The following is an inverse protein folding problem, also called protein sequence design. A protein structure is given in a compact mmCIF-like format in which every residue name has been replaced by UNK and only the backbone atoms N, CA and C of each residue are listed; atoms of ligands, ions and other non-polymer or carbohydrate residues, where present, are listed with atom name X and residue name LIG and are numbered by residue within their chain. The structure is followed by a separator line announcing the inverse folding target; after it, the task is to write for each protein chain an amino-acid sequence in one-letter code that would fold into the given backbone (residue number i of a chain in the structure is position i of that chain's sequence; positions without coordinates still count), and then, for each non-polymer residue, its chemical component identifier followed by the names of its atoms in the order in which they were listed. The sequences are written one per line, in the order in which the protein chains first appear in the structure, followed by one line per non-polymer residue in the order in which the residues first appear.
data_IF_926586285867
#
_entry.id   IF_926586285867
#
_cell.length_a   1.000
_cell.length_b   1.000
_cell.length_c   1.000
_cell.angle_alpha   90.00
_cell.angle_beta   90.00
_cell.angle_gamma   90.00
#
_symmetry.space_group_name_H-M   'P 1'
#
loop_
_entity.id
_entity.type
_entity.pdbx_description
1 polymer ?
#
# COMPACT_ATOMS: atom_id res chain seq x y z
N UNK A 1 -7.66 1.35 13.69
CA UNK A 1 -7.70 1.72 12.83
C UNK A 1 -5.76 2.10 12.50
N UNK A 2 -5.53 1.52 11.20
CA UNK A 2 -5.01 1.75 10.24
C UNK A 2 -5.37 1.40 8.70
N UNK A 3 -6.15 0.56 8.34
CA UNK A 3 -6.98 -0.26 7.82
C UNK A 3 -7.49 0.42 6.25
N UNK A 4 -7.19 1.98 6.25
CA UNK A 4 -8.03 2.35 4.94
C UNK A 4 -6.61 2.44 3.77
N UNK A 5 -5.63 2.38 3.96
CA UNK A 5 -4.60 2.34 3.05
C UNK A 5 -4.17 0.79 2.88
N UNK A 6 -3.95 0.07 3.89
CA UNK A 6 -3.87 -1.56 3.61
C UNK A 6 -4.67 -2.01 2.81
N UNK A 7 -6.09 -1.78 2.67
CA UNK A 7 -7.22 -2.11 1.71
C UNK A 7 -6.67 -1.53 0.35
N UNK A 8 -5.79 -0.81 -0.30
CA UNK A 8 -5.86 -0.20 -1.67
C UNK A 8 -4.28 -0.96 -2.82
N UNK A 9 -4.06 -2.03 -2.00
CA UNK A 9 -3.34 -2.94 -2.91
C UNK A 9 -4.17 -4.61 -2.57
N UNK A 10 -5.10 -4.84 -2.39
CA UNK A 10 -5.86 -6.14 -2.68
C UNK A 10 -6.43 -6.21 -4.02
N UNK A 11 -5.77 -6.69 -5.13
CA UNK A 11 -6.04 -7.25 -6.70
C UNK A 11 -7.58 -7.91 -6.45
N UNK A 12 -8.40 -7.66 -6.94
CA UNK A 12 -10.09 -8.38 -7.44
C UNK A 12 -9.58 -9.88 -7.62
N UNK A 13 -9.51 -10.96 -7.32
CA UNK A 13 -9.85 -12.08 -7.53
C UNK A 13 -11.41 -13.18 -7.62
N UNK A 14 -11.91 -13.36 -8.80
CA UNK A 14 -13.16 -13.96 -8.55
C UNK A 14 -12.67 -15.89 -8.37
N UNK A 15 -14.11 -16.65 -7.88
CA UNK A 15 -13.88 -17.72 -7.69
C UNK A 15 -13.51 -19.15 -8.63
N UNK A 16 -13.37 -19.62 -8.08
CA UNK A 16 -13.50 -21.93 -8.41
C UNK A 16 -12.63 -22.53 -7.86
N UNK A 17 -13.50 -23.71 -7.82
CA UNK A 17 -12.42 -24.66 -6.55
C UNK A 17 -11.85 -25.76 -6.76
N UNK A 18 -11.07 -26.26 -5.49
CA UNK A 18 -10.22 -27.09 -5.24
C UNK A 18 -9.12 -28.26 -5.86
N UNK A 19 -7.95 -28.39 -4.70
CA UNK A 19 -7.75 -29.39 -4.25
C UNK A 19 -6.75 -29.01 -3.36
N UNK A 20 -6.08 -29.36 -2.62
CA UNK A 20 -5.46 -29.49 -1.78
C UNK A 20 -4.28 -30.52 -0.93
N UNK A 21 -2.59 -30.39 -1.48
CA UNK A 21 -1.74 -31.38 -0.74
C UNK A 21 -0.75 -30.33 0.14
N UNK A 22 -0.80 -31.15 1.77
CA UNK A 22 0.24 -30.53 2.79
C UNK A 22 1.34 -31.09 3.11
N UNK A 23 2.42 -30.11 2.87
CA UNK A 23 3.64 -30.30 3.29
C UNK A 23 4.71 -29.94 4.17
N UNK A 24 5.46 -29.69 5.09
CA UNK A 24 6.12 -29.59 6.28
C UNK A 24 7.03 -29.24 6.26
N UNK A 25 7.27 -27.80 6.77
CA UNK A 25 8.83 -27.43 6.41
C UNK A 25 9.47 -26.66 7.78
N UNK A 26 10.91 -27.02 7.69
CA UNK A 26 11.56 -26.56 8.98
C UNK A 26 11.94 -25.02 9.26
N UNK A 27 11.25 -24.71 10.74
CA UNK A 27 11.23 -23.08 11.01
C UNK A 27 13.40 -22.54 10.54
N UNK A 28 12.66 -21.24 10.34
CA UNK A 28 13.86 -20.63 10.09
C UNK A 28 14.29 -19.78 11.25
N UNK A 29 15.67 -19.25 11.40
CA UNK A 29 16.23 -18.90 12.03
C UNK A 29 16.26 -17.37 12.23
N UNK A 30 15.71 -16.98 13.45
CA UNK A 30 14.85 -15.12 13.29
C UNK A 30 16.34 -14.31 12.77
N UNK A 31 15.61 -12.75 12.48
CA UNK A 31 16.14 -11.85 11.70
C UNK A 31 17.79 -11.21 12.79
N UNK A 32 19.02 -12.08 12.29
CA UNK A 32 19.98 -11.72 13.01
C UNK A 32 20.84 -9.85 12.43
N UNK A 33 20.11 -9.16 13.25
CA UNK A 33 20.41 -7.28 12.76
C UNK A 33 21.94 -7.07 13.12
N UNK A 34 22.39 -6.89 12.43
CA UNK A 34 23.82 -6.25 12.80
C UNK A 34 23.30 -4.89 12.56
N UNK A 35 23.89 -4.81 14.01
CA UNK A 35 23.61 -3.02 14.54
C UNK A 35 24.03 -2.43 13.82
N UNK A 36 23.08 -1.70 12.55
CA UNK A 36 23.65 -0.27 11.73
C UNK A 36 22.88 0.67 12.68
N UNK A 37 23.95 2.20 13.15
CA UNK A 37 22.84 2.81 13.61
C UNK A 37 22.01 3.84 12.36
N UNK A 38 21.19 4.16 13.05
CA UNK A 38 20.26 5.61 12.06
C UNK A 38 21.88 6.25 11.57
N UNK A 39 21.82 6.78 10.35
CA UNK A 39 22.93 8.05 10.04
C UNK A 39 24.29 7.47 9.25
N UNK A 40 24.33 6.25 9.96
CA UNK A 40 25.28 5.69 8.90
C UNK A 40 25.55 5.15 7.95
N UNK A 41 26.73 5.77 6.86
CA UNK A 41 26.74 5.97 5.57
C UNK A 41 26.20 4.68 5.32
N UNK A 42 25.05 4.42 3.69
CA UNK A 42 24.88 3.55 3.09
C UNK A 42 25.50 2.21 2.61
N UNK A 43 25.58 1.25 2.79
CA UNK A 43 26.80 0.10 2.28
C UNK A 43 26.39 0.57 0.71
N UNK A 44 26.90 0.54 0.15
CA UNK A 44 27.00 0.51 -1.72
C UNK A 44 26.01 -0.72 -2.44
N UNK A 45 25.95 -1.09 -1.59
CA UNK A 45 24.83 -2.69 -1.91
C UNK A 45 23.18 -2.33 -1.67
N UNK A 46 22.79 -1.37 -1.00
CA UNK A 46 21.71 -0.64 -0.55
C UNK A 46 21.18 -0.33 -1.60
N UNK A 47 20.18 -0.40 -1.99
CA UNK A 47 19.47 0.62 -2.93
C UNK A 47 18.21 1.44 -2.17
N UNK A 48 18.06 2.72 -1.74
CA UNK A 48 16.93 3.35 -1.06
C UNK A 48 15.44 2.98 -1.80
N UNK A 49 14.34 2.84 -1.03
CA UNK A 49 13.09 2.80 -1.37
C UNK A 49 11.92 3.81 -1.85
N UNK A 50 11.32 4.40 -3.09
CA UNK A 50 11.07 5.36 -3.27
C UNK A 50 10.09 5.70 -2.29
N UNK A 51 10.08 7.06 -1.86
CA UNK A 51 9.20 7.72 -0.57
C UNK A 51 8.76 7.15 0.49
N UNK A 52 9.73 6.10 1.05
CA UNK A 52 10.31 5.80 1.90
C UNK A 52 11.36 5.97 3.27
N UNK A 53 11.64 5.98 3.90
CA UNK A 53 13.01 5.31 5.24
C UNK A 53 13.53 4.35 4.85
N UNK A 54 13.00 2.94 4.12
CA UNK A 54 13.93 2.16 3.77
C UNK A 54 15.10 2.15 2.99
N UNK A 55 16.10 1.37 3.08
CA UNK A 55 17.15 0.85 1.79
C UNK A 55 16.92 -0.42 2.18
N UNK A 56 16.92 -1.14 1.14
CA UNK A 56 17.09 -2.35 0.60
C UNK A 56 17.86 -3.14 0.00
N UNK A 57 18.54 -4.13 0.19
CA UNK A 57 19.23 -4.87 -1.05
C UNK A 57 18.43 -5.76 -2.13
N UNK A 58 18.94 -5.49 -3.33
CA UNK A 58 17.82 -5.93 -4.10
C UNK A 58 18.60 -7.37 -4.68
N UNK A 59 17.16 -8.13 -4.35
CA UNK A 59 17.54 -9.73 -4.68
C UNK A 59 18.08 -9.97 -6.26
N UNK A 60 18.88 -11.13 -6.25
CA UNK A 60 18.83 -11.40 -7.55
C UNK A 60 18.12 -11.36 -8.96
N UNK A 61 18.02 -10.51 -9.62
CA UNK A 61 17.00 -10.19 -10.72
C UNK A 61 15.59 -9.87 -10.42
N UNK A 62 15.57 -8.92 -9.29
CA UNK A 62 14.57 -8.15 -9.04
C UNK A 62 15.30 -6.05 -9.54
N UNK A 63 14.21 -5.05 -9.21
CA UNK A 63 14.96 -3.76 -9.50
C UNK A 63 13.98 -2.95 -8.94
N UNK A 64 14.11 -1.80 -7.95
CA UNK A 64 13.24 -0.92 -8.13
C UNK A 64 12.33 -0.40 -9.03
N UNK A 65 11.16 -0.07 -8.63
CA UNK A 65 10.14 0.28 -9.55
C UNK A 65 9.59 1.49 -9.37
N UNK A 66 9.49 2.41 -10.58
CA UNK A 66 9.57 3.75 -10.15
C UNK A 66 7.67 3.93 -10.02
N UNK A 67 6.83 3.08 -10.76
CA UNK A 67 5.60 3.13 -9.86
C UNK A 67 4.97 2.15 -9.27
N UNK A 68 6.12 1.75 -7.97
CA UNK A 68 5.68 1.34 -6.62
C UNK A 68 6.89 1.47 -6.04
N UNK A 69 6.74 1.79 -4.50
CA UNK A 69 7.13 2.41 -3.04
C UNK A 69 8.00 0.47 -2.91
N UNK A 70 9.13 -0.01 -3.93
CA UNK A 70 9.61 -1.31 -3.69
C UNK A 70 10.28 -1.88 -5.23
N UNK A 71 10.55 -3.47 -4.92
CA UNK A 71 11.16 -4.00 -6.00
C UNK A 71 9.94 -4.84 -6.82
N UNK A 72 10.73 -4.87 -8.09
CA UNK A 72 9.77 -5.79 -8.73
C UNK A 72 10.57 -7.00 -9.69
N UNK A 73 10.25 -8.07 -9.68
CA UNK A 73 11.06 -9.10 -10.70
C UNK A 73 10.28 -8.94 -11.98
N UNK A 74 10.56 -8.18 -13.15
CA UNK A 74 10.05 -8.16 -14.27
C UNK A 74 9.53 -9.35 -15.15
N UNK A 75 8.20 -9.33 -15.79
CA UNK A 75 7.92 -10.72 -16.30
C UNK A 75 7.09 -11.15 -15.08
N UNK A 76 7.36 -11.29 -14.05
CA UNK A 76 6.34 -11.90 -12.91
C UNK A 76 5.80 -11.14 -12.04
N UNK A 77 4.58 -11.80 -11.37
CA UNK A 77 3.69 -11.59 -10.26
C UNK A 77 4.68 -11.01 -8.62
N UNK A 78 6.05 -11.58 -8.83
CA UNK A 78 7.03 -11.34 -7.51
C UNK A 78 7.00 -10.35 -7.54
N UNK A 79 7.13 -9.49 -6.39
CA UNK A 79 7.37 -7.81 -5.62
C UNK A 79 7.56 -7.97 -4.54
N UNK A 80 8.00 -7.11 -3.86
CA UNK A 80 8.32 -6.34 -2.92
C UNK A 80 8.01 -5.31 -2.75
N UNK A 81 6.91 -4.49 -1.58
CA UNK A 81 6.30 -3.46 -1.66
C UNK A 81 6.43 -2.92 -0.21
N UNK A 82 6.70 -1.85 -0.08
CA UNK A 82 6.93 -0.99 1.15
C UNK A 82 6.10 -0.07 1.62
N UNK A 83 5.20 0.22 2.35
CA UNK A 83 4.50 1.30 2.57
C UNK A 83 5.15 1.86 3.88
N UNK A 84 5.49 3.55 4.09
CA UNK A 84 5.61 4.01 5.34
C UNK A 84 5.00 5.12 5.38
N UNK A 85 4.39 5.19 6.14
CA UNK A 85 3.29 6.00 6.92
C UNK A 85 3.26 6.85 8.26
N UNK A 86 3.14 7.92 8.43
CA UNK A 86 3.06 8.63 9.43
C UNK A 86 2.38 8.41 10.56
N UNK A 87 2.64 7.66 12.11
CA UNK A 87 1.87 7.64 12.88
C UNK A 87 1.31 8.80 13.59
N UNK A 88 0.15 8.48 14.10
CA UNK A 88 -0.38 9.38 15.02
C UNK A 88 0.16 9.79 16.11
N UNK A 89 0.53 11.19 16.63
CA UNK A 89 1.37 11.26 17.72
C UNK A 89 1.17 10.45 19.23
N UNK A 90 1.80 10.28 19.57
CA UNK A 90 1.56 9.62 20.94
C UNK A 90 1.17 7.91 20.99
N UNK A 91 1.10 7.47 19.73
CA UNK A 91 1.07 6.17 19.62
C UNK A 91 1.94 5.19 20.20
N UNK A 92 1.89 4.15 20.71
CA UNK A 92 3.06 3.55 21.44
C UNK A 92 3.24 1.92 20.26
N UNK A 93 4.51 2.06 19.74
CA UNK A 93 5.46 1.11 18.94
C UNK A 93 4.72 -0.63 19.04
N UNK A 94 4.69 -0.88 20.19
CA UNK A 94 4.07 -2.09 20.97
C UNK A 94 2.75 -2.36 20.81
N UNK A 95 1.71 -1.38 21.00
CA UNK A 95 0.28 -1.25 20.90
C UNK A 95 0.35 -1.70 19.66
N UNK A 96 1.11 -0.83 18.65
CA UNK A 96 0.52 -0.47 16.86
C UNK A 96 1.19 -1.97 16.66
N UNK A 97 1.60 -2.70 16.71
CA UNK A 97 2.38 -3.60 16.56
C UNK A 97 1.84 -5.28 16.49
N UNK A 98 0.87 -4.98 18.43
CA UNK A 98 0.61 -6.01 18.75
C UNK A 98 -1.09 -6.00 17.68
N UNK A 99 -1.24 -4.74 17.66
CA UNK A 99 -2.76 -4.87 16.80
C UNK A 99 -2.73 -5.31 14.92
N UNK A 100 -1.32 -5.42 15.04
CA UNK A 100 -0.76 -6.18 13.57
C UNK A 100 -0.60 -7.41 13.30
N UNK A 101 0.12 -8.06 14.63
CA UNK A 101 -0.27 -9.80 14.90
C UNK A 101 -1.53 -9.92 14.93
N UNK A 102 -2.51 -9.47 15.58
CA UNK A 102 -4.10 -9.89 15.63
C UNK A 102 -4.39 -9.86 14.48
N UNK A 103 -4.02 -9.12 13.53
CA UNK A 103 -4.46 -9.27 11.71
C UNK A 103 -3.63 -10.07 10.96
N UNK A 104 -2.32 -10.07 11.43
CA UNK A 104 -1.89 -11.42 11.04
C UNK A 104 -2.52 -12.47 11.23
N UNK A 105 -2.45 -12.66 12.56
CA UNK A 105 -3.54 -13.88 12.93
C UNK A 105 -5.17 -14.24 12.82
N UNK A 106 -5.65 -13.43 12.18
CA UNK A 106 -7.31 -13.16 11.67
C UNK A 106 -7.34 -13.23 10.20
N UNK A 107 -6.24 -13.50 8.87
CA UNK A 107 -5.30 -13.58 7.74
C UNK A 107 -6.50 -14.13 7.12
N UNK A 108 -7.56 -14.99 7.23
CA UNK A 108 -8.78 -15.78 7.07
C UNK A 108 -10.07 -14.86 6.86
N UNK A 109 -9.50 -13.85 6.20
CA UNK A 109 -10.52 -12.33 6.66
C UNK A 109 -11.33 -12.79 5.08
N UNK A 110 -12.55 -12.12 5.02
CA UNK A 110 -12.75 -11.13 3.59
C UNK A 110 -12.17 -11.02 2.81
N UNK A 111 -11.74 -11.00 1.41
CA UNK A 111 -11.10 -10.18 0.62
C UNK A 111 -9.56 -11.08 0.73
N UNK A 112 -9.00 -11.41 1.62
CA UNK A 112 -7.91 -12.54 2.04
C UNK A 112 -7.61 -13.77 1.44
N UNK A 113 -8.87 -14.47 0.35
CA UNK A 113 -9.09 -16.23 -0.16
C UNK A 113 -7.38 -16.30 -0.32
N UNK A 114 -7.81 -17.22 -0.09
CA UNK A 114 -6.29 -18.34 -0.23
C UNK A 114 -4.83 -18.34 1.00
N UNK A 115 -4.94 -17.01 1.66
CA UNK A 115 -4.23 -16.74 2.42
C UNK A 115 -3.90 -17.68 3.74
N UNK A 116 -2.86 -18.09 3.98
CA UNK A 116 -2.79 -18.68 5.16
C UNK A 116 -1.28 -18.31 5.43
N UNK A 117 -1.31 -17.71 7.01
CA UNK A 117 -0.47 -16.77 7.49
C UNK A 117 0.51 -17.98 8.05
N UNK A 118 1.67 -17.91 8.92
CA UNK A 118 1.92 -18.42 9.70
C UNK A 118 1.95 -17.47 11.61
N UNK A 119 2.05 -18.24 12.47
CA UNK A 119 2.50 -17.72 13.50
C UNK A 119 3.48 -16.42 13.64
N UNK A 120 2.95 -14.63 13.63
CA UNK A 120 3.66 -13.55 13.63
C UNK A 120 4.66 -13.51 14.55
N UNK A 121 6.22 -13.54 14.63
CA UNK A 121 6.95 -13.66 15.25
C UNK A 121 7.90 -12.02 15.65
N UNK A 122 7.97 -11.93 16.55
CA UNK A 122 8.72 -10.31 17.38
C UNK A 122 10.16 -10.48 16.93
N UNK A 123 10.92 -9.48 16.17
CA UNK A 123 11.96 -9.21 15.80
C UNK A 123 12.66 -7.50 15.86
N UNK A 124 13.72 -7.18 15.05
CA UNK A 124 14.03 -5.71 14.83
C UNK A 124 14.41 -5.77 13.66
N UNK A 125 13.91 -5.22 13.07
CA UNK A 125 14.35 -4.35 11.44
C UNK A 125 14.81 -2.93 11.36
N UNK A 126 15.86 -2.72 10.95
CA UNK A 126 16.83 -1.31 10.93
C UNK A 126 16.66 -0.98 12.17
N UNK A 127 16.59 -1.52 13.39
CA UNK A 127 16.78 -0.65 14.99
C UNK A 127 15.85 -0.89 15.60
N UNK A 128 14.38 -0.66 14.96
CA UNK A 128 13.42 -0.77 15.32
C UNK A 128 12.18 -1.80 15.33
N UNK A 129 11.75 -2.25 16.73
CA UNK A 129 10.83 -3.39 17.01
C UNK A 129 9.87 -3.70 15.56
N UNK A 130 9.73 -4.85 15.33
CA UNK A 130 8.84 -5.22 14.05
C UNK A 130 8.31 -6.88 14.38
N UNK A 131 7.32 -6.98 13.79
CA UNK A 131 6.90 -8.02 13.44
C UNK A 131 6.98 -8.77 12.32
N UNK A 132 6.85 -10.06 11.97
CA UNK A 132 7.56 -10.43 10.86
C UNK A 132 6.44 -11.94 10.56
N UNK A 133 5.90 -12.16 9.41
CA UNK A 133 5.19 -13.38 9.51
C UNK A 133 5.11 -14.27 7.72
N UNK A 134 5.49 -15.38 7.53
CA UNK A 134 5.27 -15.78 6.36
C UNK A 134 4.24 -16.97 5.70
N UNK A 135 4.13 -17.43 4.90
CA UNK A 135 2.80 -17.75 4.43
C UNK A 135 2.91 -18.33 3.22
N UNK A 136 1.72 -18.56 2.21
CA UNK A 136 1.18 -18.83 0.82
C UNK A 136 -0.23 -17.85 0.78
N UNK A 137 -0.54 -17.92 -0.64
CA UNK A 137 -1.56 -17.52 -1.20
C UNK A 137 -2.02 -18.11 -2.28
N UNK A 138 -3.30 -18.90 -2.09
CA UNK A 138 -4.23 -19.51 -3.35
C UNK A 138 -4.40 -18.53 -3.60
N UNK A 139 -4.61 -18.00 -5.01
CA UNK A 139 -5.46 -17.13 -6.24
C UNK A 139 -5.90 -17.91 -7.43
N UNK A 140 -6.79 -17.04 -8.11
CA UNK A 140 -6.92 -17.75 -9.68
C UNK A 140 -5.37 -17.96 -10.40
N UNK A 141 -4.92 -16.90 -10.37
CA UNK A 141 -3.18 -16.81 -11.34
C UNK A 141 -2.30 -17.74 -10.76
N UNK A 142 -2.71 -18.28 -9.59
CA UNK A 142 -1.90 -19.24 -9.13
C UNK A 142 -1.04 -19.30 -7.84
N UNK A 143 -0.62 -19.93 -6.58
CA UNK A 143 0.12 -19.75 -5.50
C UNK A 143 0.91 -19.28 -5.58
N UNK A 144 1.41 -18.46 -4.44
CA UNK A 144 2.11 -17.59 -4.10
C UNK A 144 2.64 -17.67 -3.12
N UNK A 145 4.20 -17.31 -2.42
CA UNK A 145 4.57 -17.03 -1.32
C UNK A 145 4.60 -15.95 -0.73
N UNK A 146 4.45 -15.66 0.52
CA UNK A 146 4.22 -14.71 1.06
C UNK A 146 5.14 -14.12 2.06
N UNK A 147 5.46 -13.40 2.37
CA UNK A 147 6.53 -12.59 3.40
C UNK A 147 6.16 -11.04 3.81
N UNK A 148 5.37 -11.46 5.07
CA UNK A 148 5.14 -9.76 5.38
C UNK A 148 5.81 -9.24 6.80
N UNK A 149 6.06 -7.93 6.76
CA UNK A 149 6.36 -7.68 7.90
C UNK A 149 6.03 -5.79 8.51
N UNK A 150 5.83 -5.74 9.80
CA UNK A 150 5.48 -4.06 10.15
C UNK A 150 6.41 -4.01 11.01
N UNK A 151 7.30 -2.63 10.85
CA UNK A 151 7.97 -2.02 11.75
C UNK A 151 7.73 -0.40 12.83
N UNK A 152 7.55 -0.36 13.86
CA UNK A 152 7.26 0.63 14.19
C UNK A 152 8.41 1.78 14.85
N UNK A 153 8.62 2.56 14.00
CA UNK A 153 9.38 3.70 14.19
C UNK A 153 8.68 4.65 15.31
N UNK A 154 9.12 5.51 15.76
CA UNK A 154 8.37 6.32 17.21
C UNK A 154 7.16 7.40 16.52
N UNK A 155 8.13 7.47 15.06
CA UNK A 155 6.81 8.61 14.27
C UNK A 155 6.33 8.55 12.64
N UNK A 156 6.72 6.77 12.30
CA UNK A 156 6.10 5.93 11.56
C UNK A 156 5.83 4.76 11.74
N UNK A 157 4.79 4.27 10.75
CA UNK A 157 4.86 2.98 10.42
C UNK A 157 4.97 2.56 9.01
N UNK A 158 5.83 1.22 9.30
CA UNK A 158 6.23 0.51 7.87
C UNK A 158 5.65 -1.03 7.66
N UNK A 159 4.79 -0.94 6.47
CA UNK A 159 4.78 -2.85 6.48
C UNK A 159 5.47 -2.97 4.83
N UNK A 160 6.16 -4.20 4.91
CA UNK A 160 6.51 -4.26 3.99
C UNK A 160 5.96 -5.98 3.28
N UNK A 161 5.66 -5.97 2.30
CA UNK A 161 4.76 -6.86 1.71
C UNK A 161 5.89 -7.61 0.21
N UNK A 162 6.10 -9.05 0.85
CA UNK A 162 7.14 -9.54 -0.38
C UNK A 162 5.73 -10.81 -0.84
N UNK A 163 5.62 -10.81 -2.71
CA UNK A 163 5.22 -11.88 -3.15
C UNK A 163 5.99 -12.40 -3.98
N UNK A 164 5.76 -13.70 -3.74
CA UNK A 164 6.36 -14.14 -5.10
C UNK A 164 5.97 -15.23 -5.96
N UNK A 165 5.77 -16.00 -6.94
CA UNK A 165 5.44 -16.89 -7.53
C UNK A 165 6.08 -18.50 -7.08
N UNK A 166 4.70 -18.91 -6.86
CA UNK A 166 5.25 -20.48 -6.24
C UNK A 166 6.35 -20.83 -7.32
N UNK A 167 6.77 -20.80 -8.58
CA UNK A 167 7.73 -21.13 -9.58
C UNK A 167 8.72 -20.45 -9.62
N UNK A 168 8.69 -19.00 -8.98
CA UNK A 168 10.09 -18.06 -9.26
C UNK A 168 10.84 -18.80 -8.14
N UNK A 169 12.31 -18.20 -8.55
CA UNK A 169 13.06 -19.02 -7.47
C UNK A 169 13.68 -18.20 -6.34
N UNK A 170 12.96 -17.19 -6.44
CA UNK A 170 12.66 -16.66 -5.01
C UNK A 170 11.78 -17.20 -3.85
N UNK A 171 12.34 -17.55 -2.27
CA UNK A 171 11.61 -18.11 -1.22
C UNK A 171 11.32 -16.76 -0.60
N UNK A 172 9.93 -17.56 -0.05
CA UNK A 172 9.49 -16.40 1.36
C UNK A 172 10.63 -16.38 2.53
N UNK A 173 11.79 -17.12 2.44
CA UNK A 173 12.58 -16.89 3.44
C UNK A 173 13.61 -16.01 2.51
N UNK A 174 13.83 -15.62 1.45
CA UNK A 174 14.72 -15.04 0.65
C UNK A 174 14.17 -13.31 0.79
N UNK A 175 12.81 -13.62 0.63
CA UNK A 175 11.46 -12.22 1.04
C UNK A 175 12.24 -11.78 2.34
N UNK A 176 11.82 -12.32 3.46
CA UNK A 176 11.97 -12.51 4.44
C UNK A 176 13.53 -12.00 5.10
N UNK A 177 14.84 -12.25 4.69
CA UNK A 177 16.26 -11.81 4.65
C UNK A 177 16.25 -10.51 4.36
N UNK A 178 15.49 -10.47 2.79
CA UNK A 178 15.40 -8.45 2.42
C UNK A 178 14.87 -7.99 3.40
N UNK A 179 13.95 -8.28 3.87
CA UNK A 179 13.37 -7.49 5.51
C UNK A 179 14.30 -7.09 6.46
N UNK A 180 14.94 -8.51 6.98
CA UNK A 180 15.57 -8.12 7.93
C UNK A 180 16.76 -7.75 7.91
N UNK A 181 17.50 -7.69 6.44
CA UNK A 181 18.31 -6.75 6.40
C UNK A 181 18.15 -5.60 6.17
N UNK A 182 16.92 -4.71 5.88
CA UNK A 182 16.51 -3.24 5.82
C UNK A 182 17.66 -2.40 6.64
N UNK A 183 17.42 -1.18 5.83
CA UNK A 183 18.28 -0.06 6.55
C UNK A 183 17.25 1.51 6.60
N UNK A 184 17.84 1.60 7.58
CA UNK A 184 17.16 3.03 8.17
C UNK A 184 18.03 4.26 7.56
N UNK A 185 17.07 5.21 6.52
CA UNK A 185 17.55 6.38 6.48
C UNK A 185 16.57 7.40 6.96
N UNK A 186 17.69 8.34 6.95
CA UNK A 186 17.57 9.40 7.59
C UNK A 186 16.65 10.35 7.53
N UNK A 187 15.86 10.39 5.96
CA UNK A 187 15.05 11.05 4.86
C UNK A 187 14.50 9.96 4.52
N UNK A 188 13.06 10.01 3.98
CA UNK A 188 12.22 9.45 2.75
C UNK A 188 13.48 10.20 1.77
N UNK A 189 13.32 8.67 1.37
CA UNK A 189 13.74 8.91 -0.30
C UNK A 189 12.94 9.29 -1.49
N UNK A 190 13.25 10.23 -1.88
CA UNK A 190 12.19 11.00 -3.15
C UNK A 190 11.53 10.16 -4.05
N UNK A 191 10.34 10.19 -4.55
CA UNK A 191 9.48 9.22 -5.20
C UNK A 191 9.38 10.36 -6.14
N UNK A 192 9.42 10.10 -7.33
CA UNK A 192 9.05 10.32 -8.57
C UNK A 192 7.64 9.59 -8.80
N UNK A 193 6.54 10.49 -9.10
CA UNK A 193 4.95 9.76 -8.90
C UNK A 193 5.01 9.78 -10.37
N UNK A 194 5.34 10.61 -11.01
CA UNK A 194 5.33 11.36 -12.36
C UNK A 194 3.86 12.12 -12.20
N UNK A 195 3.30 12.38 -11.47
CA UNK A 195 2.39 13.36 -11.50
C UNK A 195 2.55 14.74 -10.38
N UNK A 196 1.27 15.29 -10.33
CA UNK A 196 1.16 16.20 -9.62
C UNK A 196 0.02 16.83 -8.85
N UNK A 197 -0.24 17.29 -8.16
CA UNK A 197 -1.62 17.93 -7.58
C UNK A 197 -1.58 19.24 -6.19
N UNK A 198 -2.17 20.06 -7.04
CA UNK A 198 -2.50 21.53 -6.24
C UNK A 198 -3.14 21.21 -5.07
N UNK A 199 -2.69 21.08 -3.98
CA UNK A 199 -4.00 21.46 -2.80
C UNK A 199 -4.65 22.22 -2.87
N UNK A 200 -5.95 22.31 -1.99
CA UNK A 200 -6.90 22.71 -2.18
C UNK A 200 -7.63 23.18 -1.15
N UNK A 201 -8.17 24.85 -0.73
CA UNK A 201 -8.26 25.28 0.52
C UNK A 201 -7.56 25.22 2.20
N UNK A 202 -7.56 24.55 2.83
CA UNK A 202 -7.08 24.47 4.31
C UNK A 202 -5.63 22.74 4.39
N UNK A 203 -5.98 22.05 2.82
CA UNK A 203 -5.37 20.93 2.77
C UNK A 203 -3.69 21.01 2.97
N UNK A 204 -3.07 20.25 3.30
CA UNK A 204 -1.42 20.52 3.11
C UNK A 204 -0.86 18.94 2.59
N UNK A 205 -0.01 18.71 2.29
CA UNK A 205 0.41 17.75 1.90
C UNK A 205 1.02 16.72 3.10
N UNK A 206 1.11 15.64 3.69
CA UNK A 206 1.28 14.99 4.65
C UNK A 206 2.37 13.42 4.08
N UNK A 207 3.39 13.30 4.60
CA UNK A 207 4.28 12.24 4.24
C UNK A 207 3.31 10.78 4.21
N UNK A 208 3.29 10.48 2.65
CA UNK A 208 3.06 9.16 2.04
C UNK A 208 4.21 8.22 1.14
N UNK A 209 4.19 7.19 1.38
CA UNK A 209 4.50 6.22 0.42
C UNK A 209 4.03 5.93 -0.24
N UNK A 210 4.43 6.17 -1.85
CA UNK A 210 4.28 5.37 -3.01
C UNK A 210 2.88 6.36 -3.29
N UNK A 211 2.63 7.54 -2.58
CA UNK A 211 1.02 8.20 -3.43
C UNK A 211 1.78 9.78 -2.56
N UNK A 212 0.44 10.66 -3.21
CA UNK A 212 0.43 11.53 -2.61
C UNK A 212 -0.62 11.79 -1.28
N UNK A 213 -0.57 12.73 -0.37
CA UNK A 213 -1.80 12.31 0.98
C UNK A 213 -1.49 13.95 0.90
N UNK A 214 -2.96 14.58 1.30
CA UNK A 214 -3.42 15.68 1.59
C UNK A 214 -4.08 15.61 2.96
N UNK A 215 -4.01 16.29 4.02
CA UNK A 215 -5.06 16.12 5.07
C UNK A 215 -5.28 17.87 5.33
N UNK A 216 -6.27 17.92 5.77
CA UNK A 216 -7.07 19.10 6.56
C UNK A 216 -5.75 19.88 7.42
N UNK A 217 -5.21 20.81 7.05
CA UNK A 217 -4.26 21.66 8.16
C UNK A 217 -3.02 20.75 8.20
N UNK A 218 -2.70 19.63 7.64
CA UNK A 218 -1.83 18.80 7.53
C UNK A 218 -1.94 17.78 9.15
N UNK A 219 -3.12 17.85 10.00
CA UNK A 219 -3.27 17.08 11.09
C UNK A 219 -3.46 15.54 10.22
N UNK A 220 -3.16 14.56 11.21
CA UNK A 220 -3.10 13.36 11.17
C UNK A 220 -4.51 12.50 12.24
N UNK A 221 -5.05 11.88 11.89
CA UNK A 221 -6.07 11.29 12.86
C UNK A 221 -7.72 10.58 11.67
N UNK A 222 -7.92 9.43 12.55
CA UNK A 222 -8.80 9.00 12.29
C UNK A 222 -10.05 9.53 11.81
N UNK A 223 -10.65 10.92 12.38
CA UNK A 223 -11.38 11.82 12.23
C UNK A 223 -11.01 12.65 10.78
N UNK A 224 -9.92 13.50 10.37
CA UNK A 224 -9.06 14.20 9.92
C UNK A 224 -9.47 13.94 8.32
N UNK A 225 -10.33 15.02 7.51
CA UNK A 225 -10.37 14.39 6.09
C UNK A 225 -9.02 14.34 5.38
N UNK A 226 -9.32 13.58 4.71
CA UNK A 226 -7.92 13.16 4.21
C UNK A 226 -8.32 13.62 2.53
N UNK A 227 -7.31 13.26 1.36
CA UNK A 227 -7.40 12.99 0.13
C UNK A 227 -6.17 12.61 -0.40
N UNK A 228 -5.90 11.70 -1.05
CA UNK A 228 -5.04 10.74 -1.07
C UNK A 228 -4.86 10.19 -3.17
N UNK A 229 -3.91 10.19 -3.13
CA UNK A 229 -3.88 10.38 -5.22
C UNK A 229 -2.41 9.58 -5.27
N UNK A 230 -2.70 8.05 -5.96
CA UNK A 230 -1.69 6.95 -6.33
C UNK A 230 -2.02 6.51 -7.81
N UNK A 231 -1.48 5.97 -7.61
CA UNK A 231 -0.75 5.25 -9.28
C UNK A 231 -1.21 4.00 -9.15
N UNK A 232 -1.92 3.33 -10.26
CA UNK A 232 -2.16 1.92 -10.47
C UNK A 232 -0.90 0.89 -10.65
N UNK A 233 -0.35 0.57 -9.42
CA UNK A 233 0.63 -0.41 -9.34
C UNK A 233 0.43 -1.87 -9.91
N UNK A 234 1.52 -2.21 -10.81
CA UNK A 234 1.41 -3.16 -11.80
C UNK A 234 -0.04 -3.28 -12.86
N UNK A 235 -0.65 -2.62 -13.01
CA UNK A 235 -2.04 -2.92 -13.29
C UNK A 235 -2.09 -2.53 -14.76
N UNK A 236 -2.49 -3.75 -16.20
CA UNK A 236 -2.77 -3.20 -17.39
C UNK A 236 -3.56 -2.04 -17.54
N UNK A 237 -3.83 -1.27 -18.40
CA UNK A 237 -4.58 -0.25 -19.01
C UNK A 237 -6.19 -0.72 -19.16
N UNK A 238 -7.41 0.00 -18.21
CA UNK A 238 -8.75 -0.18 -18.55
C UNK A 238 -9.14 -0.18 -19.55
N UNK A 239 -9.29 -1.21 -20.60
CA UNK A 239 -10.23 -1.17 -21.76
C UNK A 239 -11.34 0.22 -21.50
N UNK A 240 -11.35 1.12 -22.52
CA UNK A 240 -12.60 2.15 -22.85
C UNK A 240 -13.80 1.74 -22.47
N UNK A 241 -14.40 0.70 -22.69
CA UNK A 241 -15.50 0.16 -22.59
C UNK A 241 -15.81 -0.52 -21.26
N UNK A 242 -14.91 -0.66 -20.26
CA UNK A 242 -14.73 -0.97 -18.95
C UNK A 242 -14.51 -0.33 -18.03
N UNK A 243 -14.44 1.09 -17.91
CA UNK A 243 -13.46 1.82 -17.21
C UNK A 243 -14.70 2.48 -16.23
N UNK A 244 -16.03 2.84 -16.19
CA UNK A 244 -16.76 3.07 -15.72
C UNK A 244 -17.00 2.52 -14.87
N UNK A 245 -17.64 1.14 -15.34
CA UNK A 245 -17.91 0.09 -14.35
C UNK A 245 -16.93 -0.63 -13.02
N UNK A 246 -16.09 -0.17 -13.46
CA UNK A 246 -14.51 -0.31 -13.20
C UNK A 246 -14.24 0.52 -12.14
N UNK A 247 -14.74 1.10 -11.97
CA UNK A 247 -14.65 2.72 -11.25
C UNK A 247 -15.42 2.45 -10.40
N UNK A 248 -17.15 2.27 -10.93
CA UNK A 248 -17.62 1.87 -9.87
C UNK A 248 -17.51 0.54 -8.83
N UNK A 249 -17.24 -0.43 -9.44
CA UNK A 249 -16.77 -1.70 -8.78
C UNK A 249 -15.99 -1.01 -7.98
N UNK A 250 -14.98 -0.37 -7.96
CA UNK A 250 -13.90 -0.27 -7.14
C UNK A 250 -14.17 0.53 -6.03
N UNK A 251 -14.80 1.59 -6.59
CA UNK A 251 -15.86 2.25 -5.17
C UNK A 251 -16.56 1.55 -4.22
N UNK A 252 -17.25 0.87 -4.49
CA UNK A 252 -18.13 0.18 -3.84
C UNK A 252 -17.34 -0.86 -2.90
N UNK A 253 -16.37 -1.19 -3.46
CA UNK A 253 -15.49 -2.19 -2.46
C UNK A 253 -14.75 -1.08 -1.37
N UNK A 254 -14.72 0.05 -1.51
CA UNK A 254 -14.40 0.83 -0.45
C UNK A 254 -14.38 0.41 1.34
N UNK A 255 -13.91 0.46 2.16
CA UNK A 255 -14.07 0.00 3.40
C UNK A 255 -15.48 1.13 3.90
N UNK A 256 -16.57 -0.09 4.02
CA UNK A 256 -18.13 0.23 4.76
C UNK A 256 -18.80 1.35 3.53
N UNK A 257 -18.96 -0.09 2.63
CA UNK A 257 -19.15 -0.58 0.93
C UNK A 257 -20.62 0.96 1.39
N UNK A 258 -19.60 1.95 0.69
CA UNK A 258 -20.25 2.78 0.41
C UNK A 258 -21.65 3.03 -0.89
N UNK A 259 -22.29 3.76 -0.58
CA UNK A 259 -23.32 4.01 -1.51
C UNK A 259 -22.67 4.60 -2.94
N UNK A 260 -22.91 4.41 -4.07
CA UNK A 260 -22.59 5.80 -4.70
C UNK A 260 -23.78 6.37 -4.86
N UNK A 261 -23.88 8.16 -5.13
CA UNK A 261 -24.78 9.22 -5.21
C UNK A 261 -24.63 9.79 -6.48
N UNK A 262 -23.64 9.78 -7.74
CA UNK A 262 -23.54 10.47 -7.97
C UNK A 262 -22.00 9.48 -9.05
N UNK A 263 -22.21 9.62 -10.48
CA UNK A 263 -21.43 9.31 -11.37
C UNK A 263 -21.57 9.84 -12.56
N UNK A 264 -20.07 10.22 -12.77
CA UNK A 264 -19.81 11.37 -13.73
C UNK A 264 -18.53 10.71 -14.50
N UNK A 265 -18.96 10.90 -16.17
CA UNK A 265 -17.65 10.73 -17.06
C UNK A 265 -17.07 12.45 -17.21
N UNK A 266 -15.47 12.38 -16.96
CA UNK A 266 -14.95 13.74 -16.53
C UNK A 266 -13.96 13.36 -17.29
N UNK A 267 -12.39 14.77 -18.14
CA UNK A 267 -12.05 14.51 -18.24
C UNK A 267 -10.57 15.34 -17.74
N UNK A 268 -9.47 15.01 -17.45
CA UNK A 268 -8.09 15.53 -16.32
C UNK A 268 -6.97 15.34 -16.57
N UNK A 269 -6.02 16.23 -17.28
CA UNK A 269 -5.20 15.94 -18.19
C UNK A 269 -4.88 15.67 -18.81
N UNK A 270 -6.24 15.64 -19.90
CA UNK A 270 -6.29 15.56 -20.90
C UNK A 270 -6.96 13.83 -20.63
N UNK A 271 -7.04 13.19 -19.79
CA UNK A 271 -7.14 11.78 -19.93
C UNK A 271 -8.24 11.40 -19.67
N UNK A 272 -9.34 10.58 -20.07
CA UNK A 272 -10.91 10.38 -19.52
C UNK A 272 -10.69 9.95 -18.12
N UNK A 273 -11.46 10.15 -17.52
CA UNK A 273 -12.05 10.05 -16.06
C UNK A 273 -13.12 10.00 -15.60
N UNK A 274 -13.14 9.13 -14.49
CA UNK A 274 -15.09 8.95 -13.62
C UNK A 274 -14.47 9.43 -12.98
N UNK A 275 -15.24 10.15 -11.94
CA UNK A 275 -15.95 11.00 -10.68
C UNK A 275 -16.52 10.33 -10.42
N UNK A 276 -16.89 9.79 -9.05
CA UNK A 276 -18.34 8.90 -7.92
C UNK A 276 -17.85 9.70 -6.52
N UNK A 277 -18.94 10.18 -6.56
CA UNK A 277 -19.31 10.71 -5.00
C UNK A 277 -20.29 9.72 -4.09
N UNK A 278 -20.48 9.35 -3.10
CA UNK A 278 -20.96 8.39 -1.75
C UNK A 278 -20.98 8.43 -0.70
N UNK A 279 -21.53 7.93 -0.13
CA UNK A 279 -21.52 8.04 1.35
C UNK A 279 -21.38 6.22 2.10
N UNK A 280 -20.74 6.53 3.17
CA UNK A 280 -21.11 5.14 3.93
C UNK A 280 -21.73 5.76 5.18
N UNK A 281 -22.15 4.87 5.91
CA UNK A 281 -22.51 5.13 7.63
C UNK A 281 -21.60 6.19 8.14
N UNK A 282 -20.28 5.94 7.94
CA UNK A 282 -19.87 6.85 8.92
C UNK A 282 -18.79 7.90 8.35
N UNK A 283 -18.84 7.80 6.57
CA UNK A 283 -18.09 9.05 6.08
C UNK A 283 -18.91 9.11 4.58
N UNK A 284 -18.51 10.37 4.05
CA UNK A 284 -18.54 10.71 2.46
C UNK A 284 -17.40 10.44 1.67
N UNK A 285 -17.58 9.88 0.91
CA UNK A 285 -16.58 9.54 0.15
C UNK A 285 -16.49 9.81 -1.27
N UNK A 286 -15.53 10.22 -2.17
CA UNK A 286 -15.12 10.98 -3.05
C UNK A 286 -13.78 10.14 -3.61
N UNK A 287 -14.29 10.12 -5.12
CA UNK A 287 -12.96 9.25 -6.08
C UNK A 287 -12.86 9.83 -7.29
N UNK A 288 -12.51 9.95 -7.91
CA UNK A 288 -11.86 10.26 -9.58
C UNK A 288 -10.73 9.24 -9.83
N UNK A 289 -11.36 8.58 -11.20
CA UNK A 289 -10.07 7.93 -11.15
C UNK A 289 -9.79 7.85 -12.99
N UNK A 290 -8.47 8.56 -13.21
CA UNK A 290 -8.02 9.12 -14.17
C UNK A 290 -7.46 8.27 -15.08
N UNK A 291 -7.80 7.71 -16.13
CA UNK A 291 -7.31 6.43 -17.43
C UNK A 291 -6.33 6.56 -18.42
N UNK A 292 -5.18 6.71 -17.80
CA UNK A 292 -3.99 6.69 -18.85
C UNK A 292 -3.98 5.48 -19.15
N UNK A 293 -2.61 5.53 -20.20
CA UNK A 293 -2.47 4.77 -21.72
C UNK A 293 -1.68 3.38 -20.80
N UNK A 294 -0.50 3.98 -19.34
CA UNK A 294 -0.28 2.48 -18.34
C UNK A 294 -1.04 2.26 -17.75
N UNK A 295 -2.11 2.30 -17.15
CA UNK A 295 -3.34 2.19 -16.29
C UNK A 295 -4.02 3.03 -15.78
N UNK A 296 -3.88 3.90 -14.54
CA UNK A 296 -4.85 4.52 -13.88
C UNK A 296 -4.61 5.55 -12.77
N UNK A 297 -4.68 7.00 -12.22
CA UNK A 297 -4.44 7.35 -11.20
C UNK A 297 -5.95 7.74 -10.51
N UNK A 298 -5.57 6.66 -9.05
CA UNK A 298 -6.85 7.19 -8.22
C UNK A 298 -6.64 7.92 -7.56
N UNK A 299 -7.62 8.82 -7.80
CA UNK A 299 -7.70 10.28 -6.90
C UNK A 299 -8.83 10.02 -5.63
N UNK A 300 -8.84 9.86 -4.38
CA UNK A 300 -9.56 9.30 -3.67
C UNK A 300 -9.53 10.59 -2.30
N UNK A 301 -11.03 11.08 -1.98
CA UNK A 301 -11.11 11.69 -0.65
C UNK A 301 -11.98 10.89 -0.07
N UNK A 302 -11.75 11.47 1.57
CA UNK A 302 -12.36 10.49 2.77
C UNK A 302 -12.65 11.45 3.99
N UNK A 303 -13.73 11.91 4.28
CA UNK A 303 -14.30 12.78 5.31
C UNK A 303 -15.58 12.58 5.95
N UNK A 304 -15.51 12.41 7.68
CA UNK A 304 -16.59 11.98 8.37
C UNK A 304 -18.20 12.78 7.65
N UNK A 305 -19.15 11.98 7.95
CA UNK A 305 -20.54 12.40 7.62
C UNK A 305 -20.91 13.68 8.37
N UNK A 306 -19.92 13.77 9.62
CA UNK A 306 -20.60 15.42 10.41
C UNK A 306 -19.29 16.27 10.50
N UNK A 307 -18.57 16.13 9.11
CA UNK A 307 -17.53 17.16 8.61
C UNK A 307 -18.09 18.19 8.16
N UNK A 308 -17.64 19.10 7.91
CA UNK A 308 -18.31 19.89 6.64
C UNK A 308 -18.12 19.66 5.27
N UNK A 309 -18.86 19.94 4.11
CA UNK A 309 -18.74 18.75 3.20
C UNK A 309 -17.18 19.44 2.75
N UNK A 310 -16.52 18.32 2.55
CA UNK A 310 -15.16 18.48 1.79
C UNK A 310 -15.42 18.30 0.19
N UNK A 311 -16.39 17.60 -0.24
CA UNK A 311 -16.24 16.88 -1.86
C UNK A 311 -15.94 18.11 -2.80
N UNK A 312 -16.26 19.71 -2.07
CA UNK A 312 -15.90 20.97 -3.75
C UNK A 312 -13.96 21.01 -3.38
N UNK A 313 -13.64 20.49 -1.99
CA UNK A 313 -11.89 20.82 -2.43
C UNK A 313 -11.13 19.78 -2.77
N UNK A 314 -11.85 18.04 -2.91
CA UNK A 314 -11.29 17.29 -2.98
C UNK A 314 -11.27 17.18 -4.67
N UNK A 315 -12.42 17.61 -5.12
CA UNK A 315 -12.73 17.73 -6.93
C UNK A 315 -12.00 18.66 -7.37
N UNK A 316 -11.61 20.06 -6.74
CA UNK A 316 -10.63 21.06 -6.82
C UNK A 316 -9.07 20.60 -7.15
N UNK A 317 -8.63 19.96 -6.11
CA UNK A 317 -7.73 18.62 -5.86
C UNK A 317 -7.52 18.19 -6.97
N UNK A 318 -8.66 17.10 -7.46
CA UNK A 318 -8.46 16.37 -8.43
C UNK A 318 -8.42 16.59 -10.04
N UNK A 319 -9.08 18.02 -9.98
CA UNK A 319 -9.14 18.76 -11.19
C UNK A 319 -7.74 19.23 -11.51
N UNK A 320 -7.13 19.33 -10.56
CA UNK A 320 -5.57 20.31 -10.15
C UNK A 320 -4.37 18.95 -10.78
N UNK A 321 -4.59 17.82 -11.21
CA UNK A 321 -3.96 17.14 -11.74
C UNK A 321 -3.28 17.06 -12.69
N UNK A 322 -1.93 17.36 -12.59
CA UNK A 322 -0.61 17.25 -14.08
C UNK A 322 0.18 16.26 -14.27
N UNK A 323 0.15 15.54 -15.76
CA UNK A 323 1.16 14.42 -15.40
C UNK A 323 2.30 15.44 -15.80
N UNK A 324 3.74 14.38 -15.55
CA UNK A 324 5.02 14.74 -15.42
C UNK A 324 5.68 14.06 -16.68
#
# INVERSE_FOLDING_TARGET
MPLAVVALTTACTHRSSDSSDTATSSAPAGCSSAKHSPGDPLPADFTPIPGTHLALRVPDGMQVDASLPGLVRPKTNTTIVVVDQQQPAGQQPDKTLAKMEDTFRKSAGPGQQGLKLDAPKRTEIAGFPASIVTGTQEAKEGSFRKALAAIAPPDSFVTLTGTAEQKDPLTDQQLLATFCDARWLTERAPAELGFTITPSGDYKEVPSGGSLMFSLRGETGPDVPIFLAAPSQGQSPVPAAERRAFAERRFRGLPGNPQVQTVEDATVAGDPAVEIVGSSPAASNYSMMVFTDTGYILLSGVARNDAPDQTPAFREMAQSLRLQ
#
